data_IF_052529783208
#
_entry.id   IF_052529783208
#
_cell.length_a   1.000
_cell.length_b   1.000
_cell.length_c   1.000
_cell.angle_alpha   90.00
_cell.angle_beta   90.00
_cell.angle_gamma   90.00
#
_symmetry.space_group_name_H-M   'P 1'
#
loop_
_entity.id
_entity.type
_entity.pdbx_description
1 polymer ?
#
# COMPACT_ATOMS: atom_id res chain seq x y z
N UNK A 1 16.06 -19.83 -6.13
CA UNK A 1 15.39 -18.51 -6.60
C UNK A 1 13.95 -18.35 -5.95
N UNK A 2 13.33 -17.09 -5.91
CA UNK A 2 11.76 -16.70 -5.59
C UNK A 2 10.87 -17.45 -5.81
N UNK A 3 10.97 -18.18 -6.68
CA UNK A 3 10.32 -19.79 -7.29
C UNK A 3 10.35 -20.87 -6.80
N UNK A 4 11.48 -21.27 -6.46
CA UNK A 4 11.99 -22.40 -6.00
C UNK A 4 11.77 -21.94 -4.14
N UNK A 5 11.73 -21.14 -3.56
CA UNK A 5 11.61 -20.97 -2.39
C UNK A 5 9.98 -21.18 -2.28
N UNK A 6 9.38 -20.60 -3.42
CA UNK A 6 7.71 -21.12 -3.10
C UNK A 6 7.57 -22.37 -3.65
N UNK A 7 7.84 -23.02 -4.35
CA UNK A 7 7.70 -24.37 -4.64
C UNK A 7 7.72 -25.28 -3.39
N UNK A 8 9.35 -25.15 -2.52
CA UNK A 8 9.86 -26.01 -1.35
C UNK A 8 8.97 -25.62 -0.61
N UNK A 9 8.50 -24.30 -0.12
CA UNK A 9 7.43 -23.77 0.87
C UNK A 9 6.14 -24.79 0.47
N UNK A 10 5.54 -25.13 -0.45
CA UNK A 10 4.29 -25.52 -0.85
C UNK A 10 4.30 -26.77 -0.39
N UNK A 11 5.31 -27.50 -1.04
CA UNK A 11 6.01 -28.84 -0.59
C UNK A 11 6.05 -28.96 1.09
N UNK A 12 6.43 -28.57 1.99
CA UNK A 12 6.89 -28.01 3.40
C UNK A 12 5.30 -28.06 3.84
N UNK A 13 4.37 -27.27 3.34
CA UNK A 13 3.00 -27.23 3.86
C UNK A 13 2.03 -28.20 3.83
N UNK A 14 2.54 -28.74 2.29
CA UNK A 14 1.86 -30.06 2.49
C UNK A 14 2.16 -31.49 2.61
N UNK A 15 3.17 -31.53 3.49
CA UNK A 15 3.55 -32.75 4.17
C UNK A 15 2.91 -32.28 5.93
N UNK A 16 3.21 -31.23 6.10
CA UNK A 16 2.71 -31.07 7.49
C UNK A 16 1.20 -30.55 7.42
N UNK A 17 0.33 -31.81 7.50
CA UNK A 17 -1.32 -31.07 7.84
C UNK A 17 -1.77 -30.49 9.46
N UNK A 18 -1.05 -30.80 10.31
CA UNK A 18 -1.37 -29.60 11.31
C UNK A 18 -0.46 -28.43 11.07
N UNK A 19 0.24 -28.03 10.61
CA UNK A 19 0.89 -26.76 10.28
C UNK A 19 -0.34 -25.66 9.41
N UNK A 20 -0.52 -25.37 10.56
CA UNK A 20 -2.01 -23.71 10.31
C UNK A 20 -1.01 -22.93 8.89
N UNK A 21 -2.06 -22.94 8.12
CA UNK A 21 -1.18 -21.94 6.92
C UNK A 21 -1.33 -20.87 7.43
N UNK A 22 0.13 -19.79 6.99
CA UNK A 22 0.49 -18.66 7.53
C UNK A 22 -0.98 -18.08 6.90
N UNK A 23 -1.84 -16.99 7.51
CA UNK A 23 -2.83 -16.18 7.46
C UNK A 23 -2.24 -15.32 6.29
N UNK A 24 -2.97 -14.92 5.25
CA UNK A 24 -2.88 -13.91 3.94
C UNK A 24 -2.38 -12.96 5.12
N UNK A 25 -1.18 -12.22 4.30
CA UNK A 25 -0.72 -10.90 5.30
C UNK A 25 -1.97 -9.75 5.11
N UNK A 26 -2.49 -9.12 6.29
CA UNK A 26 -3.29 -8.03 6.63
C UNK A 26 -1.76 -7.15 5.79
N UNK A 27 -2.42 -6.06 4.77
CA UNK A 27 -1.80 -5.27 3.91
C UNK A 27 -1.28 -3.75 5.26
N UNK A 28 -2.58 -4.02 6.27
CA UNK A 28 -2.14 -2.95 7.13
C UNK A 28 -0.74 -2.89 8.15
N UNK A 29 -0.14 -4.36 8.17
CA UNK A 29 0.74 -4.65 9.14
C UNK A 29 1.82 -3.96 8.11
N UNK A 30 1.88 -3.53 6.79
CA UNK A 30 2.95 -3.72 5.60
C UNK A 30 3.53 -1.91 5.87
N UNK A 31 2.58 -1.44 6.36
CA UNK A 31 2.42 -0.29 6.14
C UNK A 31 3.20 0.64 6.84
N UNK A 32 3.62 0.05 8.71
CA UNK A 32 4.33 0.43 9.16
C UNK A 32 6.10 0.27 8.80
N UNK A 33 5.99 -0.77 8.37
CA UNK A 33 7.63 -1.27 7.79
C UNK A 33 8.14 -0.29 6.91
N UNK A 34 6.61 0.26 5.56
CA UNK A 34 7.62 0.70 4.64
C UNK A 34 7.69 2.47 4.75
N UNK A 35 7.17 2.64 6.37
CA UNK A 35 6.95 3.96 5.97
C UNK A 35 8.31 4.47 6.79
N UNK A 36 8.88 3.47 7.79
CA UNK A 36 9.96 3.83 8.47
C UNK A 36 11.31 3.07 7.25
N UNK A 37 11.26 2.83 6.15
CA UNK A 37 12.34 2.96 5.22
C UNK A 37 12.12 4.08 4.06
N UNK A 38 10.97 4.90 4.53
CA UNK A 38 10.87 6.34 3.60
C UNK A 38 11.30 7.21 4.51
N UNK A 39 12.45 8.57 4.18
CA UNK A 39 12.59 9.27 5.05
C UNK A 39 11.30 10.70 4.73
N UNK A 40 10.84 10.55 5.81
CA UNK A 40 9.22 11.14 5.99
C UNK A 40 9.28 12.14 6.85
N UNK A 41 8.93 13.01 6.47
CA UNK A 41 8.97 14.57 7.87
C UNK A 41 7.23 14.07 8.60
N UNK A 42 6.48 13.51 7.91
CA UNK A 42 4.99 13.16 9.12
C UNK A 42 5.12 11.84 8.53
N UNK A 43 5.76 11.11 9.04
CA UNK A 43 5.40 9.38 8.91
C UNK A 43 3.96 9.27 10.18
N UNK A 44 4.44 9.61 10.68
CA UNK A 44 2.91 9.13 12.01
C UNK A 44 1.26 9.31 11.29
N UNK A 45 1.27 10.34 10.59
CA UNK A 45 0.39 11.08 9.78
C UNK A 45 0.02 10.86 8.65
N UNK A 46 1.02 10.35 8.19
CA UNK A 46 1.07 9.66 6.65
C UNK A 46 0.85 8.09 7.06
N UNK A 47 1.36 7.38 7.84
CA UNK A 47 0.90 5.86 8.10
C UNK A 47 -0.27 5.95 8.65
N UNK A 48 -0.83 6.99 9.79
CA UNK A 48 -2.32 6.23 10.08
C UNK A 48 -3.12 6.31 8.75
N UNK A 49 -2.56 7.52 7.97
CA UNK A 49 -4.08 8.00 6.54
C UNK A 49 -3.61 7.10 5.56
N UNK A 50 -2.40 6.49 5.46
CA UNK A 50 -2.33 5.23 4.73
C UNK A 50 -3.36 4.15 5.07
N UNK A 51 -3.12 3.54 6.20
CA UNK A 51 -4.24 2.55 6.66
C UNK A 51 -5.34 2.35 6.36
N UNK A 52 -5.77 4.17 6.73
CA UNK A 52 -7.06 4.44 6.76
C UNK A 52 -7.60 4.12 5.06
N UNK A 53 -6.73 4.60 4.26
CA UNK A 53 -7.29 4.48 2.84
C UNK A 53 -7.31 2.70 2.57
N UNK A 54 -6.21 2.38 2.60
CA UNK A 54 -6.38 0.74 2.47
C UNK A 54 -7.89 -0.29 3.19
N UNK A 55 -8.20 0.69 4.33
CA UNK A 55 -10.05 -0.05 4.72
C UNK A 55 -10.54 0.53 4.04
N UNK A 56 -10.69 1.72 3.42
CA UNK A 56 -11.72 2.19 2.86
C UNK A 56 -11.92 1.86 1.31
N UNK A 57 -10.44 1.60 0.81
CA UNK A 57 -10.21 0.99 -0.84
C UNK A 57 -10.81 -0.46 -0.78
N UNK A 58 -10.60 -0.89 0.52
CA UNK A 58 -10.99 -2.68 0.00
C UNK A 58 -12.41 -3.24 -0.22
N UNK A 59 -13.55 -2.09 0.55
CA UNK A 59 -14.88 -1.87 0.19
C UNK A 59 -15.44 -1.34 -1.22
N UNK A 60 -14.16 0.23 -1.06
CA UNK A 60 -14.81 1.37 -2.43
C UNK A 60 -14.04 0.87 -3.81
N UNK A 61 -12.84 0.19 -3.80
CA UNK A 61 -11.84 -0.06 -4.64
C UNK A 61 -11.75 -1.23 -5.42
N UNK A 62 -11.84 -1.72 -6.54
CA UNK A 62 -10.97 -3.04 -7.25
C UNK A 62 -9.96 -3.34 -6.75
N UNK A 63 -9.33 -3.41 -5.79
CA UNK A 63 -7.45 -3.65 -5.42
C UNK A 63 -7.91 -4.85 -5.14
N UNK A 64 -8.71 -5.82 -4.78
CA UNK A 64 -8.63 -7.39 -4.18
C UNK A 64 -7.71 -8.26 -4.77
N UNK A 65 -7.63 -8.12 -5.82
CA UNK A 65 -6.71 -9.18 -6.82
C UNK A 65 -5.69 -8.62 -7.11
N UNK A 66 -5.54 -7.45 -6.25
CA UNK A 66 -3.59 -6.66 -6.35
C UNK A 66 -3.06 -7.22 -5.23
N UNK A 67 -1.82 -7.49 -5.81
CA UNK A 67 -0.46 -7.58 -4.63
C UNK A 67 -0.81 -6.49 -3.36
N UNK A 68 -0.65 -6.78 -1.77
CA UNK A 68 -0.74 -6.53 -0.93
C UNK A 68 0.93 -5.28 -1.19
N UNK A 69 1.75 -5.52 -1.07
CA UNK A 69 2.63 -4.54 -1.37
C UNK A 69 2.48 -3.75 -2.61
N UNK A 70 1.85 -4.07 -3.44
CA UNK A 70 1.27 -2.73 -4.59
C UNK A 70 0.25 -1.42 -4.25
N UNK A 71 -0.73 -2.66 -3.13
CA UNK A 71 -1.54 -1.61 -2.55
C UNK A 71 -1.07 -0.62 -1.11
N UNK A 72 -0.44 -1.43 -0.16
CA UNK A 72 -0.14 -0.41 0.65
C UNK A 72 1.07 0.78 -0.06
N UNK A 73 1.73 0.31 -1.04
CA UNK A 73 2.64 1.50 -2.42
C UNK A 73 1.81 2.76 -2.38
N UNK A 74 1.11 2.13 -3.20
CA UNK A 74 -0.55 3.32 -3.71
C UNK A 74 -1.25 4.33 -2.61
N UNK A 75 -1.48 3.26 -1.49
CA UNK A 75 -1.96 3.94 -0.28
C UNK A 75 -1.16 4.95 0.37
N UNK A 76 0.36 4.66 0.63
CA UNK A 76 1.35 5.48 0.91
C UNK A 76 1.80 6.93 -0.22
N UNK A 77 2.02 6.41 -1.43
CA UNK A 77 1.75 7.69 -2.31
C UNK A 77 0.71 8.45 -2.50
N UNK A 78 -0.85 7.72 -2.21
CA UNK A 78 -1.88 8.91 -2.02
C UNK A 78 -1.89 9.75 -0.76
N UNK A 79 -1.39 9.33 0.07
CA UNK A 79 -1.22 9.91 1.30
C UNK A 79 -0.04 11.01 1.57
N UNK A 80 0.94 10.37 1.17
CA UNK A 80 2.34 11.56 0.73
C UNK A 80 1.87 12.56 -0.29
N UNK A 81 1.37 12.51 -1.01
CA UNK A 81 0.31 13.46 -1.99
C UNK A 81 -0.26 14.32 -1.26
N UNK A 82 -1.31 14.11 -0.31
CA UNK A 82 -2.61 14.73 0.47
C UNK A 82 -2.08 15.40 1.57
N UNK A 83 -0.61 15.46 2.06
CA UNK A 83 0.09 15.65 2.86
C UNK A 83 1.31 17.06 2.38
N UNK A 84 1.17 16.84 0.98
CA UNK A 84 2.43 17.42 0.66
C UNK A 84 3.74 17.26 0.34
N UNK A 85 3.68 16.20 0.67
CA UNK A 85 5.15 15.65 0.95
C UNK A 85 5.21 14.86 0.26
N UNK A 86 6.74 15.61 -0.77
CA UNK A 86 7.20 14.68 -1.92
C UNK A 86 7.99 13.51 -2.08
N UNK A 87 7.15 12.79 -2.57
CA UNK A 87 7.65 11.46 -2.54
C UNK A 87 7.92 10.09 -3.95
N UNK A 88 8.95 10.61 -4.27
CA UNK A 88 8.75 9.51 -6.18
C UNK A 88 8.71 8.27 -5.80
N UNK A 89 7.63 7.95 -6.53
CA UNK A 89 7.09 6.12 -6.58
C UNK A 89 8.40 5.56 -6.84
N UNK A 90 9.38 6.02 -7.48
CA UNK A 90 10.87 4.95 -7.34
C UNK A 90 10.86 4.59 -5.92
N UNK A 91 11.05 5.78 -5.16
CA UNK A 91 11.54 5.32 -4.29
C UNK A 91 10.64 4.74 -2.71
N UNK A 92 9.41 4.64 -3.32
CA UNK A 92 8.26 3.67 -2.90
C UNK A 92 8.25 2.35 -3.25
N UNK A 93 8.47 2.33 -4.41
CA UNK A 93 8.81 0.68 -5.13
C UNK A 93 9.75 -0.05 -4.75
N UNK A 94 10.78 1.09 -4.16
CA UNK A 94 12.38 0.34 -3.61
C UNK A 94 11.82 -0.08 -2.27
N UNK A 95 11.18 0.53 -1.10
CA UNK A 95 10.88 0.44 -0.43
C UNK A 95 9.91 -1.09 -0.01
N UNK A 96 8.71 -0.96 -1.02
CA UNK A 96 8.18 -2.02 -0.95
C UNK A 96 8.22 -3.15 -1.57
N UNK A 97 8.96 -3.57 -2.55
CA UNK A 97 9.54 -4.41 -3.29
C UNK A 97 8.46 -4.12 -4.65
N UNK A 98 7.51 -3.54 -4.92
CA UNK A 98 6.57 -3.50 -6.06
C UNK A 98 7.22 -3.17 -7.18
N UNK A 99 6.92 -3.13 -8.52
CA UNK A 99 7.30 -2.05 -9.52
C UNK A 99 6.57 -0.92 -9.22
N UNK A 100 7.22 0.35 -9.73
CA UNK A 100 6.39 1.79 -10.18
C UNK A 100 5.68 1.38 -10.77
N UNK A 101 5.48 0.37 -12.00
CA UNK A 101 4.42 0.57 -12.95
C UNK A 101 2.86 -0.14 -12.17
N UNK A 102 3.09 -1.08 -11.18
CA UNK A 102 1.93 -1.48 -10.69
C UNK A 102 1.45 -0.71 -9.41
N UNK A 103 2.68 0.18 -8.66
CA UNK A 103 2.11 1.38 -7.96
C UNK A 103 1.50 2.01 -8.50
N UNK A 104 1.71 2.43 -9.51
CA UNK A 104 0.97 3.92 -10.63
C UNK A 104 -0.52 3.47 -10.82
N UNK A 105 -0.36 2.12 -11.17
CA UNK A 105 -1.67 1.23 -11.75
C UNK A 105 -3.06 1.03 -10.58
N UNK A 106 -2.40 0.61 -9.57
CA UNK A 106 -3.22 0.38 -8.57
C UNK A 106 -3.54 2.41 -7.93
N UNK A 107 -2.67 3.14 -7.18
CA UNK A 107 -3.30 4.32 -7.21
C UNK A 107 -4.30 4.98 -8.52
N UNK A 108 -4.01 4.71 -10.00
CA UNK A 108 -5.06 4.99 -10.36
C UNK A 108 -6.58 4.02 -10.61
N UNK A 109 -6.46 3.37 -9.93
CA UNK A 109 -7.91 2.70 -9.44
C UNK A 109 -8.20 3.54 -7.93
N UNK A 110 -7.50 3.93 -7.06
CA UNK A 110 -8.37 4.66 -5.82
C UNK A 110 -8.55 5.92 -6.35
N UNK A 111 -7.55 6.98 -7.32
CA UNK A 111 -7.81 7.79 -7.58
C UNK A 111 -9.44 8.62 -7.74
N UNK A 112 -9.94 7.93 -8.78
CA UNK A 112 -11.64 8.47 -8.71
C UNK A 112 -12.20 8.24 -7.76
N UNK A 113 -12.20 7.54 -6.24
CA UNK A 113 -12.57 7.25 -5.22
C UNK A 113 -11.54 8.03 -4.31
N UNK A 114 -10.91 9.19 -4.86
CA UNK A 114 -10.00 9.21 -3.44
C UNK A 114 -10.63 10.42 -2.21
N UNK A 115 -11.95 11.41 -2.69
CA UNK A 115 -12.76 11.68 -1.91
C UNK A 115 -13.10 11.17 -0.71
N UNK A 116 -13.51 9.95 -0.93
CA UNK A 116 -13.73 8.67 0.11
C UNK A 116 -12.87 8.09 1.15
N UNK A 117 -11.70 7.85 0.78
CA UNK A 117 -10.74 7.23 1.23
C UNK A 117 -9.93 7.86 2.28
N UNK A 118 -10.42 9.42 2.20
CA UNK A 118 -9.69 10.02 3.36
C UNK A 118 -10.87 9.89 4.58
N UNK A 119 -10.33 10.39 5.85
CA UNK A 119 -11.04 10.17 7.20
C UNK A 119 -11.66 11.59 6.70
N UNK A 120 -12.56 11.46 7.24
CA UNK A 120 -13.38 12.77 7.65
C UNK A 120 -13.19 14.01 8.06
N UNK A 121 -12.36 14.19 8.96
CA UNK A 121 -11.65 14.97 9.93
C UNK A 121 -9.75 15.02 9.39
N UNK A 122 -9.92 14.48 8.36
CA UNK A 122 -8.11 14.71 7.46
C UNK A 122 -7.90 16.32 7.11
N UNK A 123 -7.07 16.75 7.89
CA UNK A 123 -6.77 18.14 7.06
C UNK A 123 -6.04 18.18 5.93
N UNK A 124 -6.33 18.68 4.43
CA UNK A 124 -5.20 18.13 3.19
C UNK A 124 -4.73 19.81 3.23
N UNK A 125 -3.05 18.93 3.56
CA UNK A 125 -2.14 20.35 3.03
C UNK A 125 -1.79 20.80 1.35
N UNK A 126 -2.49 19.38 0.78
CA UNK A 126 -2.63 19.63 -0.59
C UNK A 126 -4.09 19.35 -1.15
N UNK A 127 -4.99 20.20 -1.85
CA UNK A 127 -6.56 19.76 -1.98
C UNK A 127 -6.12 18.37 -2.90
N UNK A 128 -7.70 17.75 -3.13
CA UNK A 128 -7.43 16.63 -3.54
C UNK A 128 -7.62 16.45 -4.97
N UNK A 129 -8.06 17.97 -5.78
CA UNK A 129 -7.69 18.00 -6.89
C UNK A 129 -6.77 18.48 -7.86
N UNK A 130 -5.11 18.39 -6.72
CA UNK A 130 -4.09 18.82 -7.07
C UNK A 130 -3.15 17.33 -6.88
N UNK A 131 -3.82 15.94 -6.49
CA UNK A 131 -3.23 15.00 -6.50
C UNK A 131 -2.58 14.22 -8.01
N UNK A 132 -1.00 13.70 -7.88
CA UNK A 132 -1.11 13.79 -9.17
C UNK A 132 -1.92 13.01 -10.35
N UNK A 133 -1.95 13.18 -11.45
CA UNK A 133 -3.18 12.19 -11.83
C UNK A 133 -2.01 10.97 -13.17
N UNK A 134 -0.86 11.16 -12.98
CA UNK A 134 0.26 10.03 -13.44
C UNK A 134 1.48 10.40 -13.14
#
# INVERSE_FOLDING_TARGET
SKVEIGRCFQQIIKKLPNVNRPETVDIKNLIPRFCSRLQLEEVNLIRKTAIYIVEQAKELCDIQSRAPDSVAGAAIYMACAAVNERQLIKDIATATGASENTIRQVYRIMLPRAAKLFSPDFVFKCPLVNLPKS
#
